data_IF_059592249031
#
_entry.id   IF_059592249031
#
_cell.length_a   1.000
_cell.length_b   1.000
_cell.length_c   1.000
_cell.angle_alpha   90.00
_cell.angle_beta   90.00
_cell.angle_gamma   90.00
#
_symmetry.space_group_name_H-M   'P 1'
#
loop_
_entity.id
_entity.type
_entity.pdbx_description
1 polymer ?
#
# COMPACT_ATOMS: atom_id res chain seq x y z
N UNK A 1 -40.51 15.65 7.76
CA UNK A 1 -40.15 14.46 6.94
C UNK A 1 -38.70 14.15 7.60
N UNK A 2 -38.34 13.11 8.66
CA UNK A 2 -36.74 12.75 8.38
C UNK A 2 -36.76 11.38 8.00
N UNK A 3 -36.05 11.69 7.09
CA UNK A 3 -35.38 10.38 5.82
C UNK A 3 -34.93 9.40 6.94
N UNK A 4 -35.64 8.00 7.53
CA UNK A 4 -35.08 7.15 7.69
C UNK A 4 -34.51 6.55 6.75
N UNK A 5 -33.23 6.96 6.59
CA UNK A 5 -32.18 5.41 5.92
C UNK A 5 -31.86 4.42 6.94
N UNK A 6 -32.21 3.51 5.98
CA UNK A 6 -32.51 2.24 7.18
C UNK A 6 -30.90 1.84 7.16
N UNK A 7 -30.49 0.66 7.84
CA UNK A 7 -29.26 0.42 8.23
C UNK A 7 -28.80 -0.24 6.68
N UNK A 8 -29.80 -0.71 5.99
CA UNK A 8 -29.95 -0.76 4.17
C UNK A 8 -29.52 -0.06 3.39
N UNK A 9 -30.25 1.21 3.69
CA UNK A 9 -29.70 2.63 2.82
C UNK A 9 -28.02 2.83 3.06
N UNK A 10 -28.01 2.92 4.31
CA UNK A 10 -26.60 3.37 4.60
C UNK A 10 -24.89 2.08 4.13
N UNK A 11 -25.71 1.08 4.06
CA UNK A 11 -24.79 -0.16 3.44
C UNK A 11 -24.67 0.25 2.19
N UNK A 12 -25.83 0.63 1.29
CA UNK A 12 -25.69 -0.10 -0.37
C UNK A 12 -25.12 1.33 -0.98
N UNK A 13 -25.70 2.82 -0.04
CA UNK A 13 -25.08 4.03 -0.38
C UNK A 13 -23.18 4.43 0.08
N UNK A 14 -22.75 3.19 0.85
CA UNK A 14 -21.35 3.47 1.59
C UNK A 14 -20.36 3.56 0.00
N UNK A 15 -19.68 4.56 -0.20
CA UNK A 15 -18.89 5.23 -1.08
C UNK A 15 -17.52 4.50 -0.58
N UNK A 16 -16.63 3.72 -0.94
CA UNK A 16 -15.38 2.95 -0.56
C UNK A 16 -14.37 4.22 -0.83
N UNK A 17 -13.93 4.90 0.19
CA UNK A 17 -12.76 5.42 0.38
C UNK A 17 -11.56 5.42 -0.84
N UNK A 18 -10.92 5.98 -1.51
CA UNK A 18 -9.72 5.49 -2.34
C UNK A 18 -10.24 4.73 -3.61
N UNK A 19 -11.48 4.49 -3.82
CA UNK A 19 -12.26 4.32 -5.02
C UNK A 19 -13.55 5.16 -5.90
N UNK A 20 -13.99 5.96 -4.70
CA UNK A 20 -15.01 6.57 -5.21
C UNK A 20 -15.76 5.89 -5.60
N UNK A 21 -16.44 4.49 -6.47
CA UNK A 21 -17.59 3.28 -6.22
C UNK A 21 -18.12 2.97 -4.89
N UNK A 22 -19.47 2.24 -4.81
CA UNK A 22 -20.12 1.63 -4.04
C UNK A 22 -19.22 0.45 -3.86
N UNK A 23 -19.81 -0.52 -2.55
CA UNK A 23 -19.13 -1.45 -2.33
C UNK A 23 -19.49 -2.81 -3.23
N UNK A 24 -20.66 -2.84 -3.74
CA UNK A 24 -21.01 -3.60 -5.29
C UNK A 24 -20.15 -3.47 -6.40
N UNK A 25 -19.90 -2.38 -7.22
CA UNK A 25 -19.36 -2.21 -7.88
C UNK A 25 -17.48 -1.98 -7.99
N UNK A 26 -17.12 -2.26 -6.25
CA UNK A 26 -15.74 -2.14 -5.78
C UNK A 26 -15.53 -4.31 -5.80
N UNK A 27 -16.60 -4.55 -5.73
CA UNK A 27 -16.68 -6.32 -5.48
C UNK A 27 -16.65 -6.92 -7.05
N UNK A 28 -17.28 -6.15 -7.84
CA UNK A 28 -17.25 -6.81 -9.34
C UNK A 28 -16.23 -6.57 -9.74
N UNK A 29 -15.83 -5.06 -9.93
CA UNK A 29 -14.56 -4.61 -10.63
C UNK A 29 -13.32 -5.47 -9.90
N UNK A 30 -13.42 -5.87 -9.04
CA UNK A 30 -12.11 -7.20 -8.59
C UNK A 30 -12.16 -8.48 -8.81
N UNK A 31 -13.35 -8.80 -9.21
CA UNK A 31 -13.61 -9.87 -9.65
C UNK A 31 -12.97 -10.24 -11.15
N UNK A 32 -13.02 -9.19 -12.01
CA UNK A 32 -12.12 -9.06 -13.47
C UNK A 32 -10.66 -9.26 -13.10
N UNK A 33 -10.17 -8.38 -11.97
CA UNK A 33 -8.58 -7.99 -11.44
C UNK A 33 -8.13 -9.48 -11.03
N UNK A 34 -8.90 -10.30 -10.18
CA UNK A 34 -8.46 -11.32 -9.75
C UNK A 34 -8.29 -12.59 -11.13
N UNK A 35 -9.10 -12.40 -12.14
CA UNK A 35 -8.94 -13.34 -13.36
C UNK A 35 -7.46 -12.75 -13.75
N UNK A 36 -7.23 -11.69 -13.45
CA UNK A 36 -5.87 -10.95 -14.41
C UNK A 36 -4.46 -11.30 -13.74
N UNK A 37 -4.88 -11.95 -12.08
CA UNK A 37 -4.02 -12.57 -11.14
C UNK A 37 -2.75 -13.76 -11.52
N UNK A 38 -3.35 -14.60 -12.68
CA UNK A 38 -2.64 -15.81 -13.33
C UNK A 38 -2.61 -16.64 -12.24
N UNK A 39 -1.42 -17.33 -12.19
CA UNK A 39 -1.11 -18.38 -11.05
C UNK A 39 -1.48 -18.31 -9.71
N UNK A 40 -1.86 -16.67 -9.53
CA UNK A 40 -2.57 -16.50 -8.11
C UNK A 40 -3.91 -16.13 -8.34
N UNK A 41 -4.55 -16.56 -9.13
CA UNK A 41 -5.52 -16.48 -9.23
C UNK A 41 -6.76 -16.78 -8.57
N UNK A 42 -6.44 -18.18 -7.97
CA UNK A 42 -7.10 -19.03 -7.10
C UNK A 42 -7.41 -18.44 -5.79
N UNK A 43 -5.88 -18.00 -5.46
CA UNK A 43 -5.16 -17.26 -3.89
C UNK A 43 -6.28 -16.05 -3.46
N UNK A 44 -6.23 -15.12 -4.99
CA UNK A 44 -6.95 -13.65 -4.65
C UNK A 44 -8.48 -14.21 -4.61
N UNK A 45 -8.84 -14.60 -5.40
CA UNK A 45 -10.46 -15.28 -5.51
C UNK A 45 -11.13 -15.40 -4.33
N UNK A 46 -10.20 -16.34 -3.56
CA UNK A 46 -10.85 -16.92 -2.12
C UNK A 46 -10.87 -15.80 -1.29
N UNK A 47 -9.72 -14.65 -1.31
CA UNK A 47 -10.35 -13.14 -0.65
C UNK A 47 -11.41 -12.49 -0.56
N UNK A 48 -11.80 -12.55 -2.44
CA UNK A 48 -12.49 -11.82 -2.76
C UNK A 48 -14.25 -12.51 -2.69
N UNK A 49 -14.55 -14.02 -2.43
CA UNK A 49 -15.49 -14.94 -1.90
C UNK A 49 -15.46 -14.55 -0.74
N UNK A 50 -14.60 -14.06 0.44
CA UNK A 50 -14.77 -14.00 1.69
C UNK A 50 -15.47 -12.59 1.74
N UNK A 51 -14.97 -11.46 0.79
CA UNK A 51 -15.39 -10.18 1.10
C UNK A 51 -17.13 -9.74 0.53
N UNK A 52 -17.09 -10.77 -0.28
CA UNK A 52 -18.58 -10.76 -0.80
C UNK A 52 -19.35 -11.52 -0.07
N UNK A 53 -19.08 -12.65 1.07
CA UNK A 53 -19.33 -12.78 2.33
C UNK A 53 -20.12 -11.98 3.13
N UNK A 54 -19.19 -11.32 3.57
CA UNK A 54 -19.13 -9.82 4.75
C UNK A 54 -20.15 -8.63 4.10
N UNK A 55 -19.86 -8.76 2.71
CA UNK A 55 -21.30 -7.85 2.23
C UNK A 55 -22.88 -8.36 1.88
N UNK A 56 -22.69 -9.54 2.16
CA UNK A 56 -23.70 -10.28 1.86
C UNK A 56 -24.62 -10.06 3.74
N UNK A 57 -23.79 -10.13 4.42
CA UNK A 57 -24.29 -10.51 6.08
C UNK A 57 -24.33 -9.22 5.90
N UNK A 58 -23.72 -7.86 5.45
CA UNK A 58 -23.92 -6.36 5.64
C UNK A 58 -25.26 -6.35 5.45
N UNK A 59 -26.09 -6.40 4.38
CA UNK A 59 -26.92 -6.12 3.72
C UNK A 59 -28.09 -6.63 4.58
N UNK A 60 -28.12 -8.01 5.58
CA UNK A 60 -29.32 -8.45 5.98
C UNK A 60 -29.03 -7.39 7.88
N UNK A 61 -27.91 -7.04 8.05
CA UNK A 61 -28.25 -5.90 9.26
C UNK A 61 -29.23 -4.92 9.41
N UNK A 62 -30.33 -4.62 10.47
CA UNK A 62 -30.79 -3.92 10.56
C UNK A 62 -30.70 -2.99 11.81
N UNK A 63 -30.10 -3.31 12.48
CA UNK A 63 -28.85 -2.56 13.75
C UNK A 63 -28.11 -1.33 13.03
N UNK A 64 -28.61 0.10 12.85
CA UNK A 64 -27.47 1.04 12.47
C UNK A 64 -26.47 0.93 13.40
N UNK A 65 -26.65 1.23 14.89
CA UNK A 65 -25.97 1.43 15.72
C UNK A 65 -24.45 0.41 15.77
N UNK A 66 -24.95 -0.68 15.60
CA UNK A 66 -24.10 -1.87 15.11
C UNK A 66 -23.15 -1.32 14.14
N UNK A 67 -23.54 -1.28 13.00
CA UNK A 67 -22.78 -0.39 12.12
C UNK A 67 -21.82 1.05 12.32
N UNK A 68 -22.51 1.83 12.79
CA UNK A 68 -21.80 2.88 13.37
C UNK A 68 -20.66 2.84 14.35
N UNK A 69 -21.39 2.54 15.33
CA UNK A 69 -20.32 2.49 16.61
C UNK A 69 -19.56 1.75 16.42
N UNK A 70 -19.29 0.18 15.76
CA UNK A 70 -18.15 -0.69 15.79
C UNK A 70 -17.47 0.00 14.12
N UNK A 71 -17.77 0.83 13.52
CA UNK A 71 -16.76 1.66 12.67
C UNK A 71 -16.70 0.29 11.25
N UNK A 72 -17.76 -0.67 11.67
CA UNK A 72 -17.53 -1.92 10.18
C UNK A 72 -17.57 -1.43 9.04
N UNK A 73 -18.90 -0.36 8.28
CA UNK A 73 -18.34 0.37 6.76
C UNK A 73 -16.93 0.92 6.54
N UNK A 74 -16.32 1.85 7.14
CA UNK A 74 -15.16 2.28 7.23
C UNK A 74 -14.07 1.19 7.35
N UNK A 75 -14.18 0.41 8.50
CA UNK A 75 -12.91 -1.31 8.19
C UNK A 75 -13.19 -1.90 6.98
N UNK A 76 -14.36 -2.22 6.85
CA UNK A 76 -14.76 -3.22 5.47
C UNK A 76 -14.06 -1.98 3.98
N UNK A 77 -14.79 -0.64 4.17
CA UNK A 77 -14.23 -0.17 2.88
C UNK A 77 -12.18 0.02 2.51
N UNK A 78 -11.84 -0.21 3.82
CA UNK A 78 -10.43 -0.30 4.05
C UNK A 78 -9.94 -1.71 3.53
N UNK A 79 -10.48 -2.21 4.06
CA UNK A 79 -10.08 -3.73 3.49
C UNK A 79 -10.48 -3.75 1.65
N UNK A 80 -11.46 -3.42 1.38
CA UNK A 80 -11.89 -3.29 -0.01
C UNK A 80 -10.57 -2.84 -0.73
N UNK A 81 -10.75 -1.53 -0.33
CA UNK A 81 -9.26 -0.35 -1.13
C UNK A 81 -8.32 -0.98 -1.38
N UNK A 82 -7.73 -1.76 0.07
CA UNK A 82 -6.14 -2.12 0.15
C UNK A 82 -6.19 -3.86 -0.58
N UNK A 83 -6.92 -4.39 -1.14
CA UNK A 83 -7.08 -5.53 -1.71
C UNK A 83 -6.67 -5.26 -2.94
N UNK A 84 -8.14 -4.58 -3.72
CA UNK A 84 -8.13 -3.80 -4.92
C UNK A 84 -6.72 -3.23 -5.22
N UNK A 85 -6.23 -2.24 -3.89
CA UNK A 85 -4.88 -1.76 -4.57
C UNK A 85 -3.65 -3.19 -4.73
N UNK A 86 -3.38 -3.65 -4.17
CA UNK A 86 -2.80 -5.12 -4.26
C UNK A 86 -3.07 -5.58 -5.73
N UNK A 87 -4.42 -5.73 -5.81
CA UNK A 87 -4.77 -6.68 -7.27
C UNK A 87 -4.19 -5.61 -8.47
N UNK A 88 -4.29 -4.75 -8.39
CA UNK A 88 -3.69 -3.06 -9.20
C UNK A 88 -2.72 -3.53 -9.37
N UNK A 89 -1.62 -3.56 -8.08
CA UNK A 89 -0.28 -3.65 -8.24
C UNK A 89 0.52 -4.95 -8.73
N UNK A 90 -0.25 -5.90 -8.55
CA UNK A 90 0.43 -7.41 -8.45
C UNK A 90 -0.40 -7.97 -10.11
N UNK A 91 -0.96 -8.08 -10.62
CA UNK A 91 -1.55 -8.44 -12.26
C UNK A 91 -1.23 -7.73 -12.99
N UNK A 92 -0.20 -6.55 -13.15
CA UNK A 92 0.74 -6.02 -14.25
C UNK A 92 2.68 -6.55 -14.07
N UNK A 93 3.06 -7.33 -13.39
CA UNK A 93 3.69 -8.07 -12.89
C UNK A 93 4.10 -9.21 -14.36
N UNK A 94 5.20 -8.74 -14.32
CA UNK A 94 5.99 -9.84 -15.38
C UNK A 94 6.31 -11.24 -14.37
N UNK A 95 6.77 -12.03 -15.26
CA UNK A 95 6.42 -13.56 -15.00
C UNK A 95 8.13 -13.86 -13.73
N UNK A 96 8.54 -13.30 -14.10
CA UNK A 96 10.11 -13.50 -13.06
C UNK A 96 9.98 -12.19 -12.09
N UNK A 97 9.40 -11.18 -12.58
CA UNK A 97 8.83 -10.22 -10.65
C UNK A 97 7.73 -11.16 -10.06
N UNK A 98 6.99 -11.98 -10.62
CA UNK A 98 5.76 -12.81 -10.19
C UNK A 98 6.70 -13.57 -9.44
N UNK A 99 7.77 -14.21 -9.64
CA UNK A 99 8.36 -15.58 -9.03
C UNK A 99 8.93 -14.84 -8.03
N UNK A 100 9.86 -13.70 -8.13
CA UNK A 100 10.72 -13.29 -6.82
C UNK A 100 9.61 -12.81 -5.79
N UNK A 101 8.81 -12.21 -6.22
CA UNK A 101 7.70 -11.59 -5.21
C UNK A 101 6.35 -12.79 -4.55
N UNK A 102 6.68 -13.64 -5.13
CA UNK A 102 5.71 -14.61 -4.81
C UNK A 102 5.71 -15.26 -2.88
N UNK A 103 6.66 -14.93 -2.32
CA UNK A 103 6.75 -15.52 -1.11
C UNK A 103 5.87 -14.16 -0.52
N UNK A 104 6.25 -13.13 -1.01
CA UNK A 104 5.10 -11.65 -0.50
C UNK A 104 3.91 -11.47 -0.67
N UNK A 105 3.86 -12.09 -1.81
CA UNK A 105 2.22 -12.04 -2.24
C UNK A 105 1.43 -12.65 -1.73
N UNK A 106 2.18 -14.09 -1.07
CA UNK A 106 1.34 -15.33 -0.39
C UNK A 106 0.92 -14.33 0.72
N UNK A 107 2.34 -14.25 1.56
CA UNK A 107 2.43 -13.08 2.55
C UNK A 107 0.66 -12.35 2.87
N UNK A 108 1.08 -11.01 2.05
CA UNK A 108 -0.07 -10.18 2.18
C UNK A 108 -1.61 -10.77 1.60
N UNK A 109 -1.57 -12.03 0.95
CA UNK A 109 -2.82 -12.60 0.76
C UNK A 109 -3.44 -13.23 2.15
N UNK A 110 -2.77 -13.57 2.33
CA UNK A 110 -2.77 -14.62 4.47
C UNK A 110 -3.23 -13.41 5.25
N UNK A 111 -2.61 -12.16 5.14
CA UNK A 111 -2.81 -10.89 5.97
C UNK A 111 -4.53 -10.21 5.70
N UNK A 112 -4.41 -10.30 4.10
CA UNK A 112 -6.19 -10.06 4.06
C UNK A 112 -7.15 -10.68 4.60
N UNK A 113 -6.86 -12.72 4.61
CA UNK A 113 -7.49 -13.41 5.05
C UNK A 113 -7.83 -13.20 6.52
N UNK A 114 -6.88 -12.48 7.38
CA UNK A 114 -6.46 -12.28 9.30
C UNK A 114 -7.37 -10.82 9.23
N UNK A 115 -7.54 -9.70 8.21
CA UNK A 115 -8.03 -8.75 8.13
C UNK A 115 -9.86 -8.64 8.37
N UNK A 116 -10.42 -9.71 7.32
CA UNK A 116 -11.69 -10.49 7.44
C UNK A 116 -11.80 -11.01 8.32
N UNK A 117 -11.03 -12.14 9.02
CA UNK A 117 -11.44 -12.88 9.92
C UNK A 117 -11.83 -11.69 11.33
N UNK A 118 -11.42 -10.78 10.85
CA UNK A 118 -11.37 -9.08 11.87
C UNK A 118 -12.48 -8.70 12.08
N UNK A 119 -13.45 -8.21 10.73
CA UNK A 119 -14.66 -7.93 10.32
C UNK A 119 -15.59 -9.26 10.60
N UNK A 120 -15.82 -10.28 10.72
CA UNK A 120 -16.45 -11.49 10.99
C UNK A 120 -16.43 -11.63 12.54
N UNK A 121 -15.48 -11.18 13.42
CA UNK A 121 -15.36 -10.85 14.69
C UNK A 121 -16.48 -10.07 14.94
N UNK A 122 -16.25 -8.48 14.34
CA UNK A 122 -17.14 -7.17 14.77
C UNK A 122 -18.35 -7.62 14.37
N UNK A 123 -18.49 -8.19 13.04
CA UNK A 123 -20.08 -9.08 12.91
C UNK A 123 -20.67 -10.05 13.72
N UNK A 124 -20.23 -10.62 14.27
CA UNK A 124 -20.70 -11.53 15.61
C UNK A 124 -21.07 -12.95 14.41
N UNK A 125 -20.01 -13.00 13.55
CA UNK A 125 -20.10 -14.09 12.78
C UNK A 125 -19.00 -14.96 12.69
N UNK A 126 -18.46 -15.42 14.16
CA UNK A 126 -17.04 -16.16 14.77
C UNK A 126 -17.59 -17.52 14.33
N UNK A 127 -19.01 -18.15 14.41
CA UNK A 127 -19.50 -19.83 13.98
C UNK A 127 -19.57 -20.19 12.86
N UNK A 128 -19.48 -19.06 12.22
CA UNK A 128 -19.56 -19.73 10.65
C UNK A 128 -18.41 -20.23 9.91
N UNK A 129 -18.63 -21.40 9.30
CA UNK A 129 -17.76 -22.54 8.69
C UNK A 129 -16.89 -21.65 7.83
N UNK A 130 -17.37 -20.57 7.23
CA UNK A 130 -16.29 -19.41 6.41
C UNK A 130 -14.88 -19.05 7.03
N UNK A 131 -14.95 -18.68 8.24
CA UNK A 131 -14.07 -18.23 9.37
C UNK A 131 -12.83 -19.06 9.47
N UNK A 132 -12.85 -20.27 9.35
CA UNK A 132 -12.05 -21.26 9.04
C UNK A 132 -11.63 -22.16 7.60
N UNK A 133 -12.63 -22.45 6.99
CA UNK A 133 -12.53 -22.84 5.71
C UNK A 133 -11.07 -22.77 5.40
N UNK A 134 -10.81 -21.44 4.64
CA UNK A 134 -9.46 -20.72 4.45
C UNK A 134 -8.15 -21.25 4.46
N UNK A 135 -7.71 -21.34 5.63
CA UNK A 135 -7.21 -22.41 6.79
C UNK A 135 -6.68 -23.31 6.27
N UNK A 136 -7.86 -24.38 5.69
CA UNK A 136 -8.04 -25.73 5.05
C UNK A 136 -7.22 -25.85 3.80
N UNK A 137 -8.16 -24.72 3.07
CA UNK A 137 -7.67 -24.62 1.73
C UNK A 137 -6.14 -23.84 1.29
N UNK A 138 -5.93 -23.48 2.74
CA UNK A 138 -4.11 -21.88 2.28
C UNK A 138 -3.02 -23.31 1.60
N UNK A 139 -2.92 -24.36 1.89
CA UNK A 139 -1.82 -25.06 1.88
C UNK A 139 -2.04 -25.89 0.49
N UNK A 140 -3.03 -26.23 -0.40
CA UNK A 140 -3.22 -26.79 -1.38
C UNK A 140 -3.48 -25.72 -2.61
N UNK A 141 -4.42 -24.38 -1.81
CA UNK A 141 -4.00 -23.18 -2.87
C UNK A 141 -2.43 -22.89 -2.94
N UNK A 142 -1.77 -23.04 -2.37
CA UNK A 142 -0.06 -22.64 -2.22
C UNK A 142 0.25 -23.72 -3.57
N UNK A 143 -0.23 -24.48 -2.93
CA UNK A 143 0.25 -25.66 -3.95
C UNK A 143 0.31 -25.63 -5.29
N UNK A 144 -0.98 -25.62 -5.38
CA UNK A 144 -1.36 -24.99 -6.91
C UNK A 144 -0.66 -24.33 -7.77
N UNK A 145 -0.70 -22.87 -6.96
CA UNK A 145 0.27 -21.74 -7.26
C UNK A 145 1.53 -22.21 -7.39
N UNK A 146 2.15 -22.78 -6.72
CA UNK A 146 4.05 -23.16 -6.98
C UNK A 146 3.59 -23.97 -8.41
N UNK A 147 2.94 -24.97 -8.37
CA UNK A 147 3.03 -25.88 -9.69
C UNK A 147 2.63 -25.15 -10.96
N UNK A 148 2.26 -24.46 -11.03
CA UNK A 148 1.64 -23.37 -12.36
C UNK A 148 2.89 -22.45 -12.01
N UNK A 149 3.54 -22.02 -11.31
CA UNK A 149 4.66 -21.04 -11.44
C UNK A 149 5.39 -21.88 -11.94
N UNK A 150 5.87 -23.25 -11.32
CA UNK A 150 6.92 -23.82 -12.16
C UNK A 150 6.08 -24.62 -13.42
N UNK A 151 5.55 -24.62 -14.05
CA UNK A 151 5.05 -24.86 -15.70
C UNK A 151 5.33 -23.75 -16.21
N UNK A 152 5.14 -22.43 -15.94
CA UNK A 152 5.31 -21.18 -16.36
C UNK A 152 6.79 -20.55 -16.63
N UNK A 153 7.68 -21.01 -15.61
CA UNK A 153 8.87 -20.26 -15.67
C UNK A 153 9.89 -21.40 -16.49
N UNK A 154 9.63 -23.01 -16.32
CA UNK A 154 10.40 -23.85 -17.17
C UNK A 154 10.20 -23.20 -18.69
N UNK A 155 8.77 -22.48 -19.33
CA UNK A 155 9.13 -22.15 -20.71
C UNK A 155 9.70 -20.68 -20.37
N UNK A 156 11.61 -20.97 -20.57
CA UNK A 156 12.23 -19.27 -20.78
C UNK A 156 11.82 -18.93 -22.13
N UNK A 157 11.05 -18.97 -22.71
CA UNK A 157 11.25 -18.40 -23.95
C UNK A 157 9.68 -17.30 -23.35
N UNK A 158 8.87 -17.58 -22.54
CA UNK A 158 7.89 -16.47 -22.14
C UNK A 158 8.16 -15.57 -21.33
N UNK A 159 9.55 -15.75 -20.32
CA UNK A 159 10.08 -14.55 -19.82
C UNK A 159 11.25 -13.87 -20.72
N UNK A 160 11.68 -14.44 -21.58
CA UNK A 160 12.56 -13.48 -22.52
C UNK A 160 11.98 -12.43 -23.43
N UNK A 161 10.14 -12.89 -23.89
CA UNK A 161 9.25 -12.50 -24.42
C UNK A 161 8.73 -10.82 -23.35
N UNK A 162 8.40 -10.98 -22.58
CA UNK A 162 7.76 -10.06 -21.37
C UNK A 162 9.25 -9.42 -21.12
N UNK A 163 10.40 -9.61 -20.97
CA UNK A 163 11.54 -8.45 -20.34
C UNK A 163 12.95 -8.83 -20.76
N UNK A 164 13.65 -7.19 -21.05
CA UNK A 164 14.82 -7.36 -22.14
C UNK A 164 15.81 -6.45 -21.24
N UNK A 165 17.05 -5.81 -21.33
CA UNK A 165 17.75 -4.59 -20.83
C UNK A 165 17.84 -4.18 -19.83
N UNK A 166 17.38 -3.39 -19.04
CA UNK A 166 17.11 -2.98 -17.68
C UNK A 166 16.55 -3.53 -17.19
N UNK A 167 14.95 -3.75 -17.67
CA UNK A 167 14.05 -4.64 -16.71
C UNK A 167 14.35 -5.95 -16.66
N UNK A 168 14.70 -6.78 -17.42
CA UNK A 168 15.73 -7.89 -16.86
C UNK A 168 16.54 -8.08 -15.86
N UNK A 169 17.45 -7.45 -15.97
CA UNK A 169 18.12 -6.99 -14.97
C UNK A 169 17.95 -6.86 -13.45
N UNK A 170 16.70 -5.76 -13.48
CA UNK A 170 16.07 -5.51 -12.21
C UNK A 170 15.49 -6.34 -11.53
N UNK A 171 14.21 -7.72 -12.77
CA UNK A 171 13.93 -8.52 -12.24
C UNK A 171 14.80 -9.56 -11.96
N UNK A 172 16.10 -9.94 -12.39
CA UNK A 172 16.84 -11.02 -12.04
C UNK A 172 17.66 -10.59 -10.15
N UNK A 173 17.83 -8.80 -10.52
CA UNK A 173 18.35 -8.39 -8.99
C UNK A 173 17.74 -8.69 -7.94
N UNK A 174 16.05 -8.91 -8.20
CA UNK A 174 15.10 -9.01 -7.59
C UNK A 174 14.86 -10.57 -6.59
N UNK A 175 15.03 -11.03 -8.13
CA UNK A 175 15.27 -12.40 -7.70
C UNK A 175 16.16 -13.29 -7.14
N UNK A 176 17.10 -12.80 -7.12
CA UNK A 176 18.81 -13.05 -6.54
C UNK A 176 18.93 -12.46 -4.93
N UNK A 177 18.13 -11.54 -4.71
CA UNK A 177 17.95 -10.44 -3.50
C UNK A 177 16.77 -11.70 -3.08
N UNK A 178 15.79 -12.28 -2.96
CA UNK A 178 15.40 -12.94 -2.43
C UNK A 178 16.01 -14.69 -2.36
N UNK A 179 16.67 -15.08 -3.43
CA UNK A 179 17.08 -16.26 -3.27
C UNK A 179 18.85 -16.03 -1.94
N UNK A 180 19.12 -15.02 -1.81
CA UNK A 180 20.17 -14.88 -0.54
C UNK A 180 20.24 -14.67 0.14
N UNK A 181 18.92 -13.60 0.25
CA UNK A 181 18.86 -13.12 1.53
C UNK A 181 16.97 -13.69 2.28
N UNK A 182 16.69 -14.10 1.46
CA UNK A 182 15.02 -14.21 2.01
C UNK A 182 14.63 -15.84 1.71
N UNK A 183 15.70 -16.97 1.14
CA UNK A 183 16.08 -17.81 1.04
C UNK A 183 15.53 -18.90 2.49
N UNK A 184 16.12 -18.45 3.40
CA UNK A 184 15.59 -19.25 4.56
C UNK A 184 13.98 -19.10 5.12
N UNK A 185 13.48 -18.12 4.61
CA UNK A 185 12.14 -17.97 5.20
C UNK A 185 11.03 -18.72 3.47
N UNK A 186 11.62 -19.78 3.53
CA UNK A 186 11.07 -20.43 2.03
C UNK A 186 11.18 -21.49 1.95
N UNK A 187 10.15 -22.25 1.11
CA UNK A 187 10.29 -23.90 1.01
C UNK A 187 11.42 -23.96 0.11
N UNK A 188 12.01 -24.93 0.47
CA UNK A 188 13.41 -25.47 -0.23
C UNK A 188 13.18 -25.50 -1.82
N UNK A 189 11.82 -26.10 -1.83
CA UNK A 189 11.31 -26.61 -3.39
C UNK A 189 11.15 -25.26 -4.11
N UNK A 190 10.75 -23.99 -3.66
CA UNK A 190 10.55 -22.75 -3.89
C UNK A 190 12.63 -21.97 -4.71
N UNK A 191 12.68 -22.15 -3.36
CA UNK A 191 14.07 -21.85 -3.66
C UNK A 191 15.20 -22.58 -4.26
N UNK A 192 14.58 -23.79 -4.96
CA UNK A 192 15.23 -24.28 -5.76
C UNK A 192 15.20 -23.46 -7.21
N UNK A 193 13.61 -23.68 -7.60
CA UNK A 193 12.98 -23.48 -8.91
C UNK A 193 13.79 -21.51 -9.05
N UNK A 194 13.61 -21.05 -8.59
CA UNK A 194 14.38 -19.63 -8.63
C UNK A 194 15.34 -19.82 -8.48
N UNK A 195 16.55 -20.78 -7.98
CA UNK A 195 17.79 -20.46 -8.39
C UNK A 195 17.95 -21.35 -9.74
N UNK A 196 17.06 -22.05 -9.99
CA UNK A 196 17.33 -22.84 -11.61
C UNK A 196 16.66 -21.95 -12.65
N UNK A 197 15.48 -21.47 -12.28
CA UNK A 197 15.16 -20.02 -13.12
C UNK A 197 16.46 -18.92 -13.35
N UNK A 198 17.00 -18.15 -11.96
CA UNK A 198 17.77 -17.85 -12.05
C UNK A 198 19.21 -18.05 -12.85
N UNK A 199 19.70 -18.85 -13.20
CA UNK A 199 20.54 -19.90 -13.33
C UNK A 199 20.17 -20.07 -15.31
N UNK A 200 19.35 -20.36 -15.59
CA UNK A 200 18.52 -20.43 -16.97
C UNK A 200 18.70 -19.38 -17.94
N UNK A 201 17.96 -18.23 -16.90
CA UNK A 201 17.89 -16.99 -17.75
C UNK A 201 18.95 -16.43 -18.08
N UNK A 202 20.12 -16.17 -16.82
CA UNK A 202 21.34 -15.54 -16.93
C UNK A 202 22.03 -15.79 -18.32
N UNK A 203 21.80 -17.42 -18.30
CA UNK A 203 22.77 -18.24 -18.70
C UNK A 203 22.23 -17.92 -20.86
N UNK A 204 20.93 -17.91 -21.25
CA UNK A 204 20.52 -17.51 -22.26
C UNK A 204 20.53 -16.22 -22.41
N UNK A 205 20.37 -14.76 -21.55
CA UNK A 205 20.22 -13.79 -21.87
C UNK A 205 21.28 -12.69 -21.93
N UNK A 206 22.53 -13.35 -21.02
CA UNK A 206 24.04 -12.74 -21.01
C UNK A 206 23.98 -11.61 -20.15
N UNK A 207 22.79 -11.36 -19.32
CA UNK A 207 22.41 -10.20 -18.10
C UNK A 207 23.39 -10.48 -17.20
N UNK A 208 23.66 -8.98 -17.26
CA UNK A 208 25.05 -8.50 -16.39
C UNK A 208 24.40 -8.36 -14.65
N UNK A 209 23.70 -9.42 -14.31
CA UNK A 209 23.44 -9.15 -12.42
C UNK A 209 24.59 -8.67 -12.03
N UNK A 210 24.27 -7.63 -11.03
CA UNK A 210 24.78 -6.69 -10.26
C UNK A 210 25.25 -8.14 -8.90
N UNK A 211 26.62 -7.59 -7.91
CA UNK A 211 26.84 -8.26 -6.68
C UNK A 211 25.77 -7.88 -5.79
N UNK A 212 25.05 -8.46 -4.96
CA UNK A 212 24.44 -7.86 -3.79
C UNK A 212 25.20 -7.28 -2.83
N UNK A 213 25.27 -6.05 -2.85
CA UNK A 213 26.79 -5.71 -1.70
C UNK A 213 26.00 -6.61 -0.56
N UNK A 214 26.71 -7.07 0.68
CA UNK A 214 26.57 -7.33 1.97
C UNK A 214 25.11 -6.60 2.16
N UNK A 215 23.99 -6.73 2.41
CA UNK A 215 22.98 -5.68 2.96
C UNK A 215 23.27 -5.82 4.52
N UNK A 216 24.26 -5.22 4.99
CA UNK A 216 23.99 -5.22 6.28
C UNK A 216 22.91 -4.69 6.87
N UNK A 217 22.79 -5.98 7.26
CA UNK A 217 21.04 -5.63 7.98
C UNK A 217 21.18 -4.69 9.62
N UNK A 218 22.27 -4.78 9.77
CA UNK A 218 22.28 -4.55 11.39
C UNK A 218 23.02 -2.96 11.04
N UNK A 219 23.01 -2.25 9.73
CA UNK A 219 23.49 -1.33 9.24
C UNK A 219 22.28 -0.68 8.78
N UNK A 220 21.07 -0.96 8.69
CA UNK A 220 19.69 -0.30 8.74
C UNK A 220 19.18 0.29 9.22
N UNK A 221 18.84 1.53 9.89
CA UNK A 221 18.03 2.24 10.78
C UNK A 221 16.78 1.69 10.42
N UNK A 222 16.08 0.77 12.09
CA UNK A 222 14.86 0.55 11.71
C UNK A 222 13.52 1.23 11.67
N UNK A 223 12.96 0.89 10.64
CA UNK A 223 11.84 1.98 10.21
C UNK A 223 11.12 2.92 11.18
N UNK A 224 10.90 2.54 12.53
CA UNK A 224 10.34 3.18 13.47
C UNK A 224 11.14 4.07 14.32
N UNK A 225 12.76 3.74 14.14
CA UNK A 225 13.67 4.38 14.36
C UNK A 225 13.93 5.70 13.41
N UNK A 226 13.77 5.41 12.43
CA UNK A 226 13.48 6.13 10.87
C UNK A 226 12.42 7.35 10.73
N UNK A 227 11.31 6.55 11.41
CA UNK A 227 10.45 7.32 11.83
C UNK A 227 10.62 8.77 13.01
N UNK A 228 10.87 8.38 14.04
CA UNK A 228 11.48 9.21 15.02
C UNK A 228 12.11 10.36 14.79
N UNK A 229 13.22 10.14 13.98
CA UNK A 229 14.28 10.75 13.46
C UNK A 229 13.61 11.85 12.70
N UNK A 230 12.99 11.81 11.53
CA UNK A 230 11.47 12.21 10.78
C UNK A 230 10.83 13.20 11.24
N UNK A 231 10.37 12.89 12.54
CA UNK A 231 9.18 13.49 13.53
C UNK A 231 10.28 14.86 14.36
N UNK A 232 11.31 14.55 14.56
CA UNK A 232 12.08 15.26 15.40
C UNK A 232 12.48 16.28 14.56
N UNK A 233 13.11 16.25 13.65
CA UNK A 233 13.96 17.30 12.53
C UNK A 233 12.73 18.06 11.66
N UNK A 234 11.13 17.47 11.89
CA UNK A 234 10.17 18.11 11.51
C UNK A 234 9.67 19.07 12.72
N UNK A 235 9.51 19.00 14.11
CA UNK A 235 9.58 19.65 15.53
C UNK A 235 10.58 20.43 15.33
N UNK A 236 12.02 20.67 14.94
CA UNK A 236 12.52 21.20 14.68
C UNK A 236 12.71 22.37 13.83
N UNK A 237 12.18 21.97 12.31
CA UNK A 237 11.76 23.15 11.42
C UNK A 237 10.61 23.90 11.85
N UNK A 238 9.23 23.13 12.64
CA UNK A 238 8.31 23.60 13.00
C UNK A 238 8.84 25.14 14.22
N UNK A 239 9.73 24.76 14.91
CA UNK A 239 10.40 25.44 16.27
C UNK A 239 11.37 26.91 15.42
N UNK A 240 11.90 26.46 14.85
CA UNK A 240 12.86 27.25 13.94
C UNK A 240 12.09 28.27 13.34
N UNK A 241 10.85 27.92 12.61
CA UNK A 241 9.94 28.41 11.65
C UNK A 241 9.26 29.59 12.72
N UNK A 242 8.37 28.81 13.88
CA UNK A 242 7.87 29.82 15.25
C UNK A 242 9.12 31.24 15.36
N UNK A 243 10.54 30.86 15.52
CA UNK A 243 11.04 31.26 15.97
C UNK A 243 11.50 32.51 15.27
N UNK A 244 11.67 32.53 14.13
CA UNK A 244 11.69 33.64 12.64
C UNK A 244 10.26 34.28 12.42
N UNK A 245 9.11 33.28 12.74
CA UNK A 245 7.69 34.20 12.77
C UNK A 245 7.74 35.33 14.14
N UNK A 246 7.80 34.40 15.24
CA UNK A 246 7.93 35.99 16.63
C UNK A 246 8.97 37.01 16.37
N UNK A 247 10.72 36.63 15.08
CA UNK A 247 10.97 37.90 15.33
C UNK A 247 10.36 38.71 13.81
N UNK A 248 9.21 38.53 12.94
CA UNK A 248 9.22 39.75 12.00
C UNK A 248 8.17 40.53 12.47
N UNK A 249 8.61 41.54 12.13
CA UNK A 249 8.02 43.00 12.86
C UNK A 249 7.06 43.37 11.68
N UNK A 250 5.76 43.44 12.08
CA UNK A 250 4.86 43.58 10.35
C UNK A 250 5.11 45.76 10.52
N UNK A 251 4.94 45.87 9.62
CA UNK A 251 4.48 47.34 9.30
C UNK A 251 3.09 48.08 8.68
N UNK A 252 2.51 48.74 9.19
CA UNK A 252 1.53 49.15 8.18
C UNK A 252 1.98 49.87 6.91
N UNK A 253 1.53 49.10 5.78
CA UNK A 253 1.55 49.99 4.39
C UNK A 253 1.02 51.53 4.50
N UNK A 254 1.36 52.34 4.06
CA UNK A 254 1.05 53.67 4.24
C UNK A 254 0.07 54.20 3.41
N UNK A 255 -0.35 53.42 2.45
CA UNK A 255 -1.63 53.73 1.11
C UNK A 255 -2.68 52.50 1.67
N UNK A 256 -2.41 51.62 1.96
CA UNK A 256 -3.90 50.65 1.74
C UNK A 256 -3.86 50.06 3.57
N UNK A 257 -2.99 50.62 4.39
CA UNK A 257 -3.21 50.42 5.68
C UNK A 257 -2.73 48.54 6.23
N UNK A 258 -2.25 47.93 5.01
CA UNK A 258 -2.37 46.60 4.68
C UNK A 258 -0.83 46.39 5.74
N UNK A 259 -0.61 44.92 6.66
CA UNK A 259 0.01 44.81 7.52
C UNK A 259 0.71 44.08 6.35
N UNK A 260 2.38 44.84 6.15
CA UNK A 260 3.25 43.76 5.34
C UNK A 260 4.37 44.08 6.47
N UNK A 261 5.17 42.22 5.89
CA UNK A 261 6.26 42.21 6.56
C UNK A 261 7.60 43.25 6.22
N UNK A 262 8.49 43.62 7.72
CA UNK A 262 9.04 44.60 7.58
C UNK A 262 10.49 44.29 6.10
N UNK A 263 10.95 42.87 6.36
CA UNK A 263 11.76 43.06 5.20
C UNK A 263 10.89 42.98 3.49
N UNK A 264 10.12 43.20 3.06
CA UNK A 264 8.86 43.31 2.14
C UNK A 264 9.01 44.56 1.40
N UNK A 265 10.07 45.09 -0.15
CA UNK A 265 10.07 46.53 -0.04
C UNK A 265 8.70 46.92 -0.96
N UNK A 266 7.80 45.94 -1.48
CA UNK A 266 6.94 45.92 -1.84
C UNK A 266 5.68 45.74 -1.08
N UNK A 267 3.95 46.57 -1.11
CA UNK A 267 3.00 45.84 -0.47
C UNK A 267 2.50 45.23 -1.79
N UNK A 268 2.25 43.80 -1.01
CA UNK A 268 1.63 42.77 -1.81
C UNK A 268 0.47 42.88 -2.11
N UNK A 269 -0.61 43.66 -1.55
CA UNK A 269 -1.66 44.37 -1.89
C UNK A 269 -1.63 45.49 -2.72
N UNK A 270 -1.25 46.44 -2.72
CA UNK A 270 -1.45 47.57 -3.73
C UNK A 270 -0.42 48.04 -4.70
N UNK A 271 0.79 47.44 -4.24
CA UNK A 271 1.85 47.19 -5.18
C UNK A 271 2.71 48.58 -4.60
N UNK A 272 2.53 49.35 -3.32
CA UNK A 272 3.27 50.42 -2.76
C UNK A 272 4.60 50.48 -2.54
N UNK A 273 5.06 51.05 -2.73
CA UNK A 273 7.21 50.88 -2.85
C UNK A 273 7.30 51.06 -1.06
N UNK A 274 7.27 50.14 -0.27
CA UNK A 274 7.66 50.62 1.21
C UNK A 274 9.46 50.75 1.20
N UNK A 275 9.37 52.19 2.41
CA UNK A 275 10.79 52.67 2.30
C UNK A 275 12.09 51.68 3.08
N UNK A 276 12.98 52.06 2.96
CA UNK A 276 13.86 50.75 3.63
C UNK A 276 13.68 50.73 5.31
N UNK A 277 13.59 49.90 5.94
CA UNK A 277 13.37 49.67 7.36
C UNK A 277 15.01 49.76 7.91
N UNK A 278 15.09 51.22 8.35
CA UNK A 278 16.14 51.19 9.40
C UNK A 278 16.19 50.86 10.84
N UNK A 279 16.82 49.35 11.20
CA UNK A 279 16.87 48.60 12.70
C UNK A 279 17.74 49.79 13.21
N UNK A 280 16.94 50.26 14.46
CA UNK A 280 17.31 50.28 15.33
C UNK A 280 18.44 49.79 16.03
N UNK A 281 19.39 50.40 15.76
CA UNK A 281 20.72 49.96 16.42
C UNK A 281 20.49 49.22 17.76
N UNK A 282 20.07 48.37 18.48
CA UNK A 282 20.02 48.23 20.26
C UNK A 282 21.64 48.60 21.08
N UNK A 283 21.07 49.82 21.25
CA UNK A 283 22.23 50.18 22.52
C UNK A 283 22.29 48.99 23.64
N UNK A 284 23.63 48.49 23.59
CA UNK A 284 23.90 47.65 24.85
C UNK A 284 24.49 48.62 26.14
N UNK A 285 23.68 47.85 27.17
CA UNK A 285 23.90 48.29 28.36
C UNK A 285 25.36 47.39 28.70
#
# INVERSE_FOLDING_TARGET
MSTLKDALGLVLEFVVPGIGGTIFLALDTMSSLCYEMKENEVMCRRVLERLQFVWDELQKIQDENMLRDNQVLPKFGGAINNFMTFLKKHSRKKLLSRLASSRKLAEEVQEFHTEIDFLFKLLNLVHIAEMSAWKQQWEQDQKIQRELMQQLVNNTHLISSELHGGALVEALTELKYEIEVKGQNQSPEQVALMRQTFMSVVRTSKAKVPKLAAIDIAARVPLADAIETLKELADEEEREERRLNSMRHDRLCPECQFEVPCDNVFCGRCGERLGTFRKAAAAKP
#
